data_IF_916501706081
#
_entry.id   IF_916501706081
#
_cell.length_a   1.000
_cell.length_b   1.000
_cell.length_c   1.000
_cell.angle_alpha   90.00
_cell.angle_beta   90.00
_cell.angle_gamma   90.00
#
_symmetry.space_group_name_H-M   'P 1'
#
loop_
_entity.id
_entity.type
_entity.pdbx_description
1 polymer ?
#
# COMPACT_ATOMS: atom_id res chain seq x y z
N UNK A 1 -59.02 -18.31 37.86
CA UNK A 1 -58.39 -17.49 38.35
C UNK A 1 -56.51 -18.26 37.21
N UNK A 2 -56.15 -17.89 36.19
CA UNK A 2 -55.77 -18.49 35.23
C UNK A 2 -54.40 -17.83 35.16
N UNK A 3 -53.00 -17.96 35.55
CA UNK A 3 -52.13 -17.52 35.20
C UNK A 3 -50.96 -17.54 33.70
N UNK A 4 -51.15 -16.24 33.34
CA UNK A 4 -50.60 -16.14 31.92
C UNK A 4 -48.37 -15.54 32.70
N UNK A 5 -48.03 -16.66 31.52
CA UNK A 5 -46.55 -16.85 31.35
C UNK A 5 -46.24 -15.57 30.11
N UNK A 6 -46.03 -14.83 30.47
CA UNK A 6 -44.87 -14.09 29.87
C UNK A 6 -43.76 -13.89 29.15
N UNK A 7 -43.35 -14.18 28.20
CA UNK A 7 -41.80 -14.43 27.99
C UNK A 7 -41.64 -13.19 27.70
N UNK A 8 -40.00 -13.22 27.98
CA UNK A 8 -39.42 -11.92 27.28
C UNK A 8 -38.50 -12.04 26.37
N UNK A 9 -38.99 -12.14 25.35
CA UNK A 9 -37.82 -12.14 24.17
C UNK A 9 -37.32 -11.03 24.17
N UNK A 10 -35.52 -10.89 24.14
CA UNK A 10 -34.48 -10.17 24.19
C UNK A 10 -34.93 -9.67 22.76
N UNK A 11 -34.77 -8.68 22.55
CA UNK A 11 -34.46 -8.15 21.12
C UNK A 11 -32.91 -7.88 21.00
N UNK A 12 -32.74 -8.64 20.09
CA UNK A 12 -30.96 -8.28 20.24
C UNK A 12 -30.67 -6.76 18.92
N UNK A 13 -30.46 -5.67 20.01
CA UNK A 13 -29.84 -4.54 19.25
C UNK A 13 -28.75 -4.45 18.36
N UNK A 14 -28.89 -4.99 17.02
CA UNK A 14 -27.81 -4.14 16.02
C UNK A 14 -27.57 -3.37 16.62
N UNK A 15 -26.18 -3.07 16.99
CA UNK A 15 -25.56 -1.82 16.95
C UNK A 15 -24.68 -1.58 15.91
N UNK A 16 -25.58 -0.52 14.67
CA UNK A 16 -24.80 -0.02 13.48
C UNK A 16 -23.87 1.33 14.21
N UNK A 17 -22.65 0.53 13.83
CA UNK A 17 -21.38 2.04 14.23
C UNK A 17 -22.14 2.90 13.63
N UNK A 18 -22.57 4.16 14.22
CA UNK A 18 -22.55 5.64 14.26
C UNK A 18 -21.10 5.86 13.08
N UNK A 19 -21.20 5.80 12.11
CA UNK A 19 -20.11 6.66 11.21
C UNK A 19 -20.56 7.88 11.73
N UNK A 20 -19.43 8.78 12.30
CA UNK A 20 -18.96 9.82 11.92
C UNK A 20 -18.81 10.53 10.86
N UNK A 21 -20.19 10.98 10.07
CA UNK A 21 -19.95 11.70 8.90
C UNK A 21 -19.68 13.29 8.79
N UNK A 22 -18.77 13.52 9.90
CA UNK A 22 -17.78 14.53 9.91
C UNK A 22 -16.53 14.33 9.30
N UNK A 23 -16.08 14.82 8.64
CA UNK A 23 -14.86 15.07 8.21
C UNK A 23 -13.94 14.06 6.61
N UNK A 24 -14.51 13.90 6.13
CA UNK A 24 -13.92 13.33 4.89
C UNK A 24 -13.07 14.52 4.14
N UNK A 25 -11.42 14.48 4.03
CA UNK A 25 -10.79 15.67 3.35
C UNK A 25 -10.11 14.47 2.41
N UNK A 26 -9.72 15.74 1.00
CA UNK A 26 -9.34 14.80 -0.12
C UNK A 26 -7.75 13.96 0.17
N UNK A 27 -7.45 13.29 -0.23
CA UNK A 27 -6.23 12.69 -0.03
C UNK A 27 -5.33 12.17 -1.03
N UNK A 28 -6.30 11.96 -2.47
CA UNK A 28 -5.70 11.84 -3.60
C UNK A 28 -6.27 12.02 -4.51
N UNK A 29 -6.05 12.78 -5.73
CA UNK A 29 -6.34 13.21 -6.76
C UNK A 29 -5.79 12.40 -8.29
N UNK A 30 -6.70 11.41 -9.16
CA UNK A 30 -6.27 11.22 -10.25
C UNK A 30 -7.28 11.46 -11.45
N UNK A 31 -6.89 11.37 -12.57
CA UNK A 31 -7.65 12.00 -13.99
C UNK A 31 -6.89 11.06 -15.39
N UNK A 32 -7.64 11.01 -15.71
CA UNK A 32 -7.77 10.68 -17.80
C UNK A 32 -7.96 12.12 -18.34
N UNK A 33 -7.03 12.68 -19.13
CA UNK A 33 -7.25 13.20 -20.12
C UNK A 33 -6.98 12.52 -21.54
N UNK A 34 -8.29 12.30 -22.02
CA UNK A 34 -8.19 11.73 -23.86
C UNK A 34 -7.80 12.89 -24.94
N UNK A 35 -7.23 13.60 -24.36
CA UNK A 35 -6.75 14.73 -25.40
C UNK A 35 -5.05 14.61 -25.27
N UNK A 36 -5.07 13.97 -24.40
CA UNK A 36 -3.22 13.84 -24.02
C UNK A 36 -2.79 12.53 -23.33
N UNK A 37 -3.57 11.33 -24.07
CA UNK A 37 -3.48 9.64 -23.42
C UNK A 37 -2.25 9.69 -24.37
N UNK A 38 -1.40 8.52 -23.62
CA UNK A 38 -0.41 7.92 -24.40
C UNK A 38 -1.13 6.71 -24.94
N UNK A 39 -2.15 6.23 -24.51
CA UNK A 39 -2.77 4.98 -25.63
C UNK A 39 -3.91 5.70 -26.98
N UNK A 40 -3.81 5.11 -27.70
CA UNK A 40 -5.28 5.39 -28.71
C UNK A 40 -6.30 5.80 -28.32
N UNK A 41 -6.46 7.06 -27.88
CA UNK A 41 -7.72 7.18 -26.99
C UNK A 41 -9.18 7.77 -28.61
N UNK A 42 -9.89 7.13 -28.04
CA UNK A 42 -11.28 7.02 -29.22
C UNK A 42 -12.15 8.53 -29.62
N UNK A 43 -12.69 9.10 -30.00
CA UNK A 43 -13.07 9.90 -30.57
C UNK A 43 -14.36 10.56 -29.37
N UNK A 44 -14.80 9.54 -28.71
CA UNK A 44 -16.33 9.20 -27.94
C UNK A 44 -15.43 9.20 -26.56
N UNK A 45 -14.38 9.09 -25.78
CA UNK A 45 -13.53 9.16 -24.63
C UNK A 45 -13.94 10.03 -24.36
N UNK A 46 -14.18 9.82 -22.37
CA UNK A 46 -14.43 10.90 -21.78
C UNK A 46 -13.36 11.31 -20.54
N UNK A 47 -13.12 12.63 -20.67
CA UNK A 47 -12.15 13.20 -19.73
C UNK A 47 -12.83 12.65 -18.40
N UNK A 48 -11.77 11.86 -17.24
CA UNK A 48 -12.95 11.52 -16.47
C UNK A 48 -11.87 11.99 -14.82
N UNK A 49 -12.63 12.21 -14.03
CA UNK A 49 -11.70 12.31 -12.62
C UNK A 49 -12.23 11.72 -11.58
N UNK A 50 -10.95 11.26 -10.48
CA UNK A 50 -11.16 10.49 -10.21
C UNK A 50 -10.77 11.09 -8.07
N UNK A 51 -11.62 11.44 -7.31
CA UNK A 51 -11.35 12.13 -6.04
C UNK A 51 -11.37 10.98 -4.61
N UNK A 52 -9.99 10.83 -3.83
CA UNK A 52 -10.20 10.01 -3.13
C UNK A 52 -10.17 10.75 -2.02
N UNK A 53 -10.84 10.80 -1.07
CA UNK A 53 -11.46 11.05 0.21
C UNK A 53 -10.92 10.25 1.50
N UNK A 54 -10.94 10.52 2.97
CA UNK A 54 -10.41 10.07 4.13
C UNK A 54 -11.12 10.63 5.41
N UNK A 55 -11.27 9.96 6.11
CA UNK A 55 -11.63 10.20 7.35
C UNK A 55 -10.99 10.09 8.31
N UNK A 56 -9.82 8.76 8.53
CA UNK A 56 -8.72 8.48 8.95
C UNK A 56 -7.08 8.90 8.74
N UNK A 57 -7.11 9.45 7.54
CA UNK A 57 -5.83 9.00 7.16
C UNK A 57 -4.50 9.86 8.51
N UNK A 58 -4.79 10.37 9.22
CA UNK A 58 -4.17 10.90 10.41
C UNK A 58 -3.66 9.54 11.37
N UNK A 59 -4.25 8.56 11.57
CA UNK A 59 -3.97 7.02 12.41
C UNK A 59 -3.90 5.62 11.23
N UNK A 60 -4.04 6.31 9.44
CA UNK A 60 -3.62 5.58 8.64
C UNK A 60 -2.06 4.95 8.39
N UNK A 61 -1.15 4.03 8.56
CA UNK A 61 0.01 3.94 8.93
C UNK A 61 0.43 3.63 6.94
N UNK A 62 -0.33 3.51 6.12
CA UNK A 62 -0.42 3.70 4.79
C UNK A 62 -0.25 4.96 4.02
N UNK A 63 -1.68 6.17 4.71
CA UNK A 63 -1.34 6.96 4.41
C UNK A 63 0.03 8.39 4.95
N UNK A 64 0.13 8.03 5.96
CA UNK A 64 1.39 8.52 6.28
C UNK A 64 3.12 8.13 5.41
N UNK A 65 2.85 7.20 4.91
CA UNK A 65 3.96 6.57 3.61
C UNK A 65 3.58 7.03 2.39
N UNK A 66 2.40 7.88 1.86
CA UNK A 66 2.04 8.09 0.73
C UNK A 66 1.53 7.16 0.05
N UNK A 67 0.90 6.12 0.47
CA UNK A 67 0.13 4.76 0.15
C UNK A 67 -1.23 5.00 0.40
N UNK A 68 -2.18 3.82 -0.26
CA UNK A 68 -3.27 3.86 0.11
C UNK A 68 -3.84 2.65 -0.69
N UNK A 69 -4.87 1.63 0.09
CA UNK A 69 -5.58 0.43 -0.15
C UNK A 69 -6.41 0.42 -1.13
N UNK A 70 -7.18 1.52 -1.51
CA UNK A 70 -7.82 1.92 -2.28
C UNK A 70 -7.67 2.46 -4.03
N UNK A 71 -6.08 2.48 -3.78
CA UNK A 71 -5.06 2.55 -4.64
C UNK A 71 -4.85 1.31 -5.70
N UNK A 72 -5.04 -0.02 -4.77
CA UNK A 72 -5.09 -1.08 -5.64
C UNK A 72 -5.55 -1.62 -6.54
N UNK A 73 -5.39 -1.86 -7.29
CA UNK A 73 -6.07 -2.38 -8.58
C UNK A 73 -7.58 -1.70 -9.72
N UNK A 74 -7.63 -2.01 -10.35
CA UNK A 74 -8.81 -1.77 -11.28
C UNK A 74 -9.95 -1.76 -10.48
N UNK A 75 -10.34 -2.88 -9.68
CA UNK A 75 -11.95 -2.76 -8.39
C UNK A 75 -11.30 -2.25 -7.32
N UNK A 76 -11.90 -1.09 -6.79
CA UNK A 76 -11.60 -0.44 -5.36
C UNK A 76 -11.99 -1.07 -4.42
N UNK A 77 -10.23 -1.93 -3.85
CA UNK A 77 -10.85 -2.28 -2.24
C UNK A 77 -11.72 -1.39 -1.39
N UNK A 78 -12.68 -1.70 -1.00
CA UNK A 78 -13.46 -0.95 -0.04
C UNK A 78 -12.81 -0.99 1.08
N UNK A 79 -12.20 0.29 1.44
CA UNK A 79 -11.49 0.62 3.10
C UNK A 79 -12.53 1.52 3.60
N UNK A 80 -12.47 0.70 4.92
CA UNK A 80 -13.96 1.57 5.38
C UNK A 80 -13.96 2.88 6.13
N UNK A 81 -12.74 3.15 5.74
CA UNK A 81 -12.26 4.99 5.83
C UNK A 81 -12.20 5.66 4.65
N UNK A 82 -12.45 4.89 3.51
CA UNK A 82 -12.49 5.70 2.32
C UNK A 82 -13.15 5.88 1.61
N UNK A 83 -13.47 7.28 0.60
CA UNK A 83 -14.63 6.84 -0.03
C UNK A 83 -14.25 7.64 -1.77
N UNK A 84 -14.83 6.79 -3.18
CA UNK A 84 -14.39 7.56 -4.02
C UNK A 84 -15.24 8.19 -4.61
N UNK A 85 -15.03 9.13 -5.29
CA UNK A 85 -16.09 10.31 -5.75
C UNK A 85 -15.67 9.94 -7.63
N UNK A 86 -16.06 9.83 -8.43
CA UNK A 86 -15.81 9.66 -9.84
C UNK A 86 -17.03 10.76 -10.61
N UNK A 87 -16.46 11.45 -11.68
CA UNK A 87 -17.12 12.46 -12.49
C UNK A 87 -16.46 12.22 -13.56
N UNK A 88 -17.23 12.28 -14.23
CA UNK A 88 -17.00 12.24 -16.20
C UNK A 88 -17.81 13.08 -17.04
N UNK A 89 -16.70 13.90 -17.51
CA UNK A 89 -16.54 15.10 -18.42
C UNK A 89 -16.88 14.78 -19.69
N UNK A 90 -16.53 15.87 -20.64
CA UNK A 90 -16.64 16.30 -22.26
C UNK A 90 -16.00 14.95 -22.84
N UNK A 91 -16.44 14.72 -23.78
CA UNK A 91 -15.90 13.52 -24.53
C UNK A 91 -14.76 14.25 -25.58
N UNK A 92 -13.77 13.37 -26.04
CA UNK A 92 -12.28 14.07 -26.71
C UNK A 92 -13.02 15.00 -28.08
N UNK A 93 -13.95 14.72 -28.41
CA UNK A 93 -14.14 15.28 -28.97
C UNK A 93 -15.02 17.13 -29.03
N UNK A 94 -15.40 16.96 -28.15
CA UNK A 94 -16.11 18.25 -27.41
C UNK A 94 -14.89 19.42 -27.35
N UNK A 95 -14.79 20.56 -27.82
CA UNK A 95 -14.30 21.49 -27.44
C UNK A 95 -14.21 21.77 -26.00
N UNK A 96 -14.95 21.75 -25.32
CA UNK A 96 -14.82 21.45 -23.64
C UNK A 96 -14.12 20.48 -23.24
N UNK A 97 -13.52 19.96 -23.65
CA UNK A 97 -12.57 18.39 -22.88
C UNK A 97 -11.64 18.98 -22.36
N UNK A 98 -11.28 18.67 -20.85
CA UNK A 98 -10.22 19.67 -20.07
C UNK A 98 -10.69 20.38 -19.46
N UNK A 99 -12.14 21.05 -19.34
CA UNK A 99 -12.45 22.11 -18.39
C UNK A 99 -12.71 20.99 -17.05
N UNK A 100 -13.52 19.87 -16.99
CA UNK A 100 -13.40 19.18 -15.86
C UNK A 100 -11.94 18.87 -15.13
N UNK A 101 -11.27 18.62 -15.66
CA UNK A 101 -9.51 18.35 -15.16
C UNK A 101 -9.00 19.91 -14.89
N UNK A 102 -9.07 20.83 -15.31
CA UNK A 102 -8.81 21.97 -15.00
C UNK A 102 -9.58 22.53 -13.95
N UNK A 103 -10.78 22.61 -13.55
CA UNK A 103 -10.99 22.72 -12.69
C UNK A 103 -11.26 21.93 -11.54
N UNK A 104 -10.99 20.70 -11.50
CA UNK A 104 -10.54 19.92 -10.39
C UNK A 104 -8.88 19.73 -9.82
N UNK A 105 -8.28 20.33 -10.17
CA UNK A 105 -7.01 20.50 -10.90
C UNK A 105 -6.91 21.80 -9.70
N UNK A 106 -7.56 22.88 -10.00
CA UNK A 106 -7.54 24.01 -9.07
C UNK A 106 -7.80 23.75 -7.86
N UNK A 107 -9.15 22.55 -7.61
CA UNK A 107 -9.35 22.83 -6.40
C UNK A 107 -8.90 21.02 -5.46
N UNK A 108 -7.82 20.63 -5.95
CA UNK A 108 -7.43 19.52 -5.48
C UNK A 108 -5.97 19.00 -5.86
N UNK A 109 -5.22 20.08 -6.46
CA UNK A 109 -3.82 19.76 -7.40
C UNK A 109 -3.08 19.42 -6.44
N UNK A 110 -3.04 19.94 -5.01
CA UNK A 110 -1.93 19.59 -3.73
C UNK A 110 -1.94 18.17 -3.57
N UNK A 111 -3.13 17.25 -3.62
CA UNK A 111 -3.38 16.18 -3.57
C UNK A 111 -3.14 15.28 -4.92
N UNK A 112 -2.82 16.13 -6.02
CA UNK A 112 -2.69 15.29 -7.30
C UNK A 112 -1.91 14.42 -7.68
N UNK A 113 -2.07 12.87 -7.52
CA UNK A 113 -0.88 11.58 -7.71
C UNK A 113 -0.35 11.70 -6.43
N UNK A 114 -0.82 12.42 -5.36
CA UNK A 114 0.19 12.23 -3.95
C UNK A 114 0.17 10.96 -3.46
N UNK A 115 -0.75 9.35 -3.81
CA UNK A 115 -0.44 8.83 -2.96
C UNK A 115 -0.49 7.57 -3.93
N UNK A 116 0.45 6.21 -3.65
CA UNK A 116 0.32 4.98 -4.53
C UNK A 116 0.02 4.15 -4.10
N UNK A 117 -0.19 2.37 -4.55
CA UNK A 117 -0.60 1.21 -4.25
C UNK A 117 -0.07 1.30 -2.63
N UNK A 118 -0.81 0.19 -2.10
CA UNK A 118 -0.43 -0.34 -0.95
C UNK A 118 -0.14 -1.70 -0.89
N UNK A 119 1.22 -2.28 -0.98
CA UNK A 119 1.80 -3.72 -1.14
C UNK A 119 2.61 -4.07 0.29
N UNK A 120 2.50 -3.08 1.49
CA UNK A 120 3.08 -4.02 2.83
C UNK A 120 2.09 -3.74 3.81
N UNK A 121 1.79 -5.02 5.04
CA UNK A 121 1.41 -4.81 6.19
C UNK A 121 1.66 -3.28 6.82
N UNK A 122 0.21 -3.58 7.04
CA UNK A 122 0.37 -1.96 8.13
C UNK A 122 -1.58 -1.85 8.63
N UNK A 123 -1.13 -1.07 9.84
CA UNK A 123 -2.43 -0.60 10.34
C UNK A 123 -3.40 0.30 9.13
N UNK A 124 -4.54 0.17 9.06
CA UNK A 124 -5.41 1.38 8.74
C UNK A 124 -6.63 1.56 9.92
N UNK A 125 -6.73 2.78 11.02
CA UNK A 125 -7.55 2.70 11.76
C UNK A 125 -7.80 1.08 12.73
N UNK A 126 -8.97 0.67 12.52
CA UNK A 126 -9.18 -0.73 13.61
C UNK A 126 -9.03 -1.79 12.70
N UNK A 127 -8.26 -1.74 11.07
CA UNK A 127 -7.91 -2.57 10.38
C UNK A 127 -6.67 -3.19 10.12
N UNK A 128 -6.07 -4.40 9.43
CA UNK A 128 -4.90 -4.29 9.38
C UNK A 128 -4.66 -4.96 7.54
N UNK A 129 -4.39 -4.03 6.86
CA UNK A 129 -3.93 -4.57 5.66
C UNK A 129 -2.97 -5.08 5.36
N UNK A 130 -3.54 -6.81 4.73
CA UNK A 130 -2.38 -8.09 4.72
C UNK A 130 -2.21 -7.94 3.20
N UNK A 131 -1.13 -7.90 2.93
CA UNK A 131 -0.22 -8.18 1.62
C UNK A 131 -0.48 -9.83 0.56
N UNK A 132 -1.44 -10.45 1.32
CA UNK A 132 -1.27 -11.70 0.48
C UNK A 132 -2.37 -12.56 -0.17
N UNK A 133 -1.91 -12.78 -1.58
CA UNK A 133 -2.78 -13.55 -2.18
C UNK A 133 -3.81 -14.34 -1.83
N UNK A 134 -4.63 -14.62 -2.34
CA UNK A 134 -5.40 -15.95 -2.08
C UNK A 134 -5.91 -16.46 -0.81
N UNK A 135 -6.23 -15.61 -0.10
CA UNK A 135 -6.51 -16.09 1.69
C UNK A 135 -8.18 -16.15 1.39
N UNK A 136 -8.95 -15.70 -0.25
CA UNK A 136 -10.18 -15.71 -0.64
C UNK A 136 -10.45 -16.68 -1.91
N UNK A 137 -10.52 -17.90 -1.88
CA UNK A 137 -10.68 -18.97 -2.99
C UNK A 137 -11.80 -19.79 -2.93
N UNK A 138 -11.96 -20.28 -4.10
CA UNK A 138 -13.10 -21.61 -4.52
C UNK A 138 -12.54 -22.91 -3.88
N UNK A 139 -11.07 -23.09 -3.67
CA UNK A 139 -10.80 -24.40 -3.51
C UNK A 139 -11.01 -24.40 -1.91
N UNK A 140 -10.32 -23.84 -1.04
CA UNK A 140 -9.88 -23.84 -0.21
C UNK A 140 -9.53 -22.15 0.95
N UNK A 141 -10.39 -21.39 0.67
CA UNK A 141 -10.68 -20.19 1.47
C UNK A 141 -9.43 -20.20 3.19
N UNK A 142 -8.94 -19.44 3.43
CA UNK A 142 -8.79 -19.60 4.59
C UNK A 142 -9.47 -19.64 5.98
N UNK A 143 -10.31 -18.52 5.52
CA UNK A 143 -11.76 -17.71 6.67
C UNK A 143 -12.89 -17.70 5.26
N UNK A 144 -14.31 -17.74 5.96
CA UNK A 144 -15.40 -16.88 5.40
C UNK A 144 -15.14 -15.59 4.89
N UNK A 145 -15.56 -15.41 3.88
CA UNK A 145 -15.55 -14.18 2.80
C UNK A 145 -15.78 -12.69 3.52
N UNK A 146 -16.77 -12.72 4.85
CA UNK A 146 -16.81 -11.80 5.43
C UNK A 146 -16.27 -11.69 6.74
N UNK A 147 -15.03 -12.60 6.91
CA UNK A 147 -14.07 -12.13 7.89
C UNK A 147 -12.84 -11.41 7.63
N UNK A 148 -12.66 -10.85 6.19
CA UNK A 148 -12.03 -9.86 5.29
C UNK A 148 -12.74 -8.94 5.26
N UNK A 149 -12.88 -7.91 4.72
CA UNK A 149 -13.09 -6.63 4.19
C UNK A 149 -12.58 -6.37 2.61
N UNK A 150 -12.74 -5.31 1.71
CA UNK A 150 -12.39 -5.07 0.57
C UNK A 150 -12.34 -6.64 -0.50
N UNK A 151 -11.04 -6.80 -1.37
CA UNK A 151 -11.30 -8.45 -1.70
C UNK A 151 -10.54 -9.39 -1.16
N UNK A 152 -10.34 -9.28 0.00
CA UNK A 152 -10.22 -10.76 1.00
C UNK A 152 -8.62 -10.11 1.37
N UNK A 153 -8.22 -8.71 1.61
CA UNK A 153 -6.84 -8.25 2.10
C UNK A 153 -6.96 -7.12 2.92
N UNK A 154 -7.93 -6.91 4.01
CA UNK A 154 -8.20 -6.24 4.89
C UNK A 154 -8.98 -7.10 6.67
N UNK A 155 -8.40 -7.05 7.01
CA UNK A 155 -8.98 -7.84 8.41
C UNK A 155 -8.99 -6.87 9.64
N UNK A 156 -9.39 -7.21 10.70
CA UNK A 156 -10.35 -6.26 11.89
C UNK A 156 -9.04 -6.44 12.50
N UNK A 157 -8.71 -5.30 13.35
CA UNK A 157 -7.55 -5.57 14.18
C UNK A 157 -7.55 -6.98 15.04
N UNK A 158 -8.94 -6.98 15.88
CA UNK A 158 -8.76 -7.77 17.06
C UNK A 158 -8.67 -9.29 16.54
N UNK A 159 -9.04 -9.80 14.91
CA UNK A 159 -9.12 -10.88 14.23
C UNK A 159 -7.39 -11.37 13.85
N UNK A 160 -6.57 -10.27 14.14
CA UNK A 160 -5.33 -10.28 13.82
C UNK A 160 -4.44 -10.84 15.25
N UNK A 161 -5.23 -11.99 15.04
CA UNK A 161 -4.33 -12.65 16.29
C UNK A 161 -2.72 -13.70 15.98
N UNK A 162 -2.20 -13.58 17.00
CA UNK A 162 -1.13 -14.54 16.90
C UNK A 162 -1.13 -16.00 16.22
N UNK A 163 -2.02 -16.36 17.02
CA UNK A 163 -2.86 -17.94 16.68
C UNK A 163 -3.15 -17.88 15.16
N UNK A 164 -3.79 -16.86 14.66
CA UNK A 164 -4.36 -16.77 12.57
C UNK A 164 -3.27 -16.72 12.37
N UNK A 165 -2.02 -15.76 12.79
CA UNK A 165 -0.89 -15.43 11.99
C UNK A 165 -0.11 -16.38 11.50
N UNK A 166 -0.26 -17.75 12.74
CA UNK A 166 0.90 -18.71 12.30
C UNK A 166 -0.54 -20.12 11.83
N UNK A 167 -1.63 -19.78 11.55
CA UNK A 167 -2.21 -20.49 10.82
C UNK A 167 -2.09 -20.36 9.37
N UNK A 168 -1.92 -18.42 8.64
CA UNK A 168 -1.48 -17.86 7.34
C UNK A 168 -0.18 -18.40 7.24
N UNK A 169 0.88 -18.26 7.91
CA UNK A 169 2.24 -19.03 7.98
C UNK A 169 1.98 -20.44 6.96
N UNK A 170 1.23 -21.60 7.76
CA UNK A 170 0.76 -22.66 7.35
C UNK A 170 -0.11 -22.86 6.18
N UNK A 171 -0.95 -21.93 6.04
CA UNK A 171 -1.67 -22.21 4.74
C UNK A 171 -1.58 -22.62 3.32
N UNK A 172 -2.01 -23.31 2.76
CA UNK A 172 -1.45 -23.78 1.34
C UNK A 172 -2.56 -23.64 0.37
N UNK A 173 -3.46 -22.66 -0.23
CA UNK A 173 -3.53 -22.35 -0.95
C UNK A 173 -3.71 -23.84 -2.34
N UNK A 174 -4.94 -23.85 -2.78
CA UNK A 174 -5.12 -24.37 -3.73
C UNK A 174 -5.88 -24.02 -5.08
N UNK A 175 -5.52 -23.82 -6.51
CA UNK A 175 -5.83 -23.59 -7.47
C UNK A 175 -7.47 -23.99 -7.94
N UNK A 176 -7.81 -23.64 -8.35
CA UNK A 176 -9.21 -24.16 -9.16
C UNK A 176 -9.57 -25.29 -9.64
N UNK A 177 -8.16 -25.54 -10.37
CA UNK A 177 -8.12 -26.93 -11.47
C UNK A 177 -7.86 -27.86 -10.43
N UNK A 178 -7.63 -27.63 -8.63
CA UNK A 178 -6.48 -28.93 -8.24
C UNK A 178 -5.19 -28.02 -8.33
N UNK A 179 -4.28 -28.39 -7.12
CA UNK A 179 -2.95 -28.50 -7.37
C UNK A 179 -2.60 -27.09 -6.15
N UNK A 180 -1.19 -27.41 -5.18
CA UNK A 180 -1.01 -26.17 -4.36
C UNK A 180 -0.17 -25.22 -5.01
N UNK A 181 -0.70 -23.61 -4.65
CA UNK A 181 0.02 -22.40 -5.33
C UNK A 181 1.71 -22.41 -4.07
N UNK A 182 2.67 -23.33 -4.65
CA UNK A 182 3.48 -23.75 -4.44
C UNK A 182 4.39 -22.35 -4.14
N UNK A 183 4.09 -21.01 -5.08
CA UNK A 183 4.64 -19.56 -4.76
C UNK A 183 4.48 -18.91 -3.72
N UNK A 184 3.04 -19.46 -2.87
CA UNK A 184 2.47 -18.53 -1.62
C UNK A 184 3.58 -18.91 -0.50
N UNK A 185 3.96 -20.49 -0.09
CA UNK A 185 4.78 -20.37 0.67
C UNK A 185 6.23 -20.59 0.87
N UNK A 186 6.24 -20.32 -0.95
CA UNK A 186 8.04 -20.06 -1.02
C UNK A 186 8.44 -18.82 -1.26
N UNK A 187 7.48 -17.62 -1.68
CA UNK A 187 7.79 -16.26 -1.94
C UNK A 187 6.94 -15.35 -1.07
N UNK A 188 5.86 -15.89 -1.01
CA UNK A 188 4.63 -14.74 -0.32
C UNK A 188 4.71 -14.85 1.30
N UNK A 189 4.73 -16.11 1.51
CA UNK A 189 5.33 -16.02 3.53
C UNK A 189 6.37 -15.58 3.72
N UNK A 190 7.72 -15.68 3.30
CA UNK A 190 9.02 -15.00 3.34
C UNK A 190 9.00 -13.64 3.87
N UNK A 191 8.12 -13.09 2.42
CA UNK A 191 7.97 -11.85 2.36
C UNK A 191 6.74 -11.08 3.86
N UNK A 192 5.61 -12.06 3.91
CA UNK A 192 4.97 -11.51 5.10
C UNK A 192 5.53 -11.00 6.44
N UNK A 193 6.35 -12.80 6.83
CA UNK A 193 7.23 -12.84 7.85
C UNK A 193 7.97 -11.62 8.01
N UNK A 194 9.14 -11.25 7.18
CA UNK A 194 9.59 -10.30 6.81
C UNK A 194 9.11 -8.93 7.28
N UNK A 195 7.96 -8.75 6.83
CA UNK A 195 7.12 -7.34 7.10
C UNK A 195 6.61 -7.61 8.19
N UNK A 196 6.26 -8.58 8.53
CA UNK A 196 5.37 -8.70 10.09
C UNK A 196 6.65 -8.35 11.49
N UNK A 197 7.70 -8.44 10.85
CA UNK A 197 8.99 -8.38 11.85
C UNK A 197 8.87 -6.58 11.70
N UNK A 198 9.13 -6.28 10.20
CA UNK A 198 9.28 -4.91 10.40
C UNK A 198 8.59 -3.83 11.16
N UNK A 199 7.03 -3.94 10.45
CA UNK A 199 6.01 -3.26 10.48
C UNK A 199 5.72 -3.12 11.70
N UNK A 200 5.19 -4.44 12.62
CA UNK A 200 4.55 -4.95 13.82
C UNK A 200 5.47 -5.93 14.72
N UNK A 201 6.40 -5.51 15.51
CA UNK A 201 7.68 -6.32 15.29
C UNK A 201 6.81 -6.58 17.16
N UNK A 202 6.02 -6.47 17.88
CA UNK A 202 4.99 -6.08 19.11
C UNK A 202 4.22 -8.14 18.50
N UNK A 203 3.46 -7.84 17.37
CA UNK A 203 3.09 -8.85 16.71
C UNK A 203 3.58 -9.87 16.33
N UNK A 204 4.79 -9.91 15.83
CA UNK A 204 5.66 -10.90 15.50
C UNK A 204 6.33 -10.99 16.75
N UNK A 205 6.70 -10.67 17.87
CA UNK A 205 7.70 -11.46 19.06
C UNK A 205 6.28 -12.14 19.70
N UNK A 206 5.11 -12.00 19.40
CA UNK A 206 3.63 -12.68 20.24
C UNK A 206 3.93 -13.93 19.53
N UNK A 207 3.49 -13.90 17.95
CA UNK A 207 3.90 -14.83 16.89
C UNK A 207 4.98 -15.85 17.04
N UNK A 208 6.31 -14.93 17.54
CA UNK A 208 7.87 -16.11 18.05
C UNK A 208 7.68 -16.99 19.20
N UNK A 209 6.91 -16.36 19.98
CA UNK A 209 6.59 -17.33 21.35
C UNK A 209 5.92 -18.76 21.20
N UNK A 210 5.25 -18.67 20.10
CA UNK A 210 4.25 -19.92 20.17
C UNK A 210 4.43 -20.76 18.61
N UNK A 211 5.38 -19.88 17.73
CA UNK A 211 5.67 -20.51 16.71
C UNK A 211 6.84 -20.05 16.32
N UNK A 212 8.43 -20.58 16.81
CA UNK A 212 9.69 -19.55 17.06
C UNK A 212 10.23 -20.06 15.50
N UNK A 213 9.87 -20.96 14.77
CA UNK A 213 10.07 -20.92 13.40
C UNK A 213 9.82 -19.85 12.78
N UNK A 214 9.02 -19.40 12.90
CA UNK A 214 9.03 -17.93 12.33
C UNK A 214 10.31 -17.26 11.59
N UNK A 215 11.18 -17.34 12.58
CA UNK A 215 12.88 -16.30 12.08
C UNK A 215 13.03 -17.31 10.64
N UNK A 216 13.00 -18.92 10.77
CA UNK A 216 13.64 -19.72 9.31
C UNK A 216 12.73 -19.33 8.26
N UNK A 217 11.72 -18.57 8.77
CA UNK A 217 10.39 -18.59 7.20
C UNK A 217 10.88 -16.99 6.85
N UNK A 218 11.85 -16.53 7.37
CA UNK A 218 12.08 -15.07 7.24
C UNK A 218 13.65 -15.12 6.22
N UNK A 219 13.38 -14.74 4.66
CA UNK A 219 14.52 -15.28 3.71
C UNK A 219 15.43 -13.50 3.42
N UNK A 220 16.17 -13.89 3.79
CA UNK A 220 17.03 -12.74 2.83
C UNK A 220 15.97 -12.47 1.48
N UNK A 221 15.18 -11.04 1.54
CA UNK A 221 15.09 -10.51 0.24
C UNK A 221 15.89 -9.56 -0.44
N UNK A 222 16.49 -9.77 -1.46
CA UNK A 222 16.70 -9.29 -2.50
C UNK A 222 16.37 -7.76 -2.74
N UNK A 223 16.80 -7.03 -2.02
CA UNK A 223 16.28 -5.52 -2.72
C UNK A 223 17.21 -4.85 -3.69
N UNK A 224 18.05 -5.31 -4.24
CA UNK A 224 18.42 -5.14 -5.21
C UNK A 224 17.43 -4.69 -6.71
N UNK A 225 17.83 -3.39 -7.23
CA UNK A 225 17.44 -2.61 -7.77
C UNK A 225 15.92 -2.05 -7.47
N UNK A 226 15.57 -2.22 -5.94
CA UNK A 226 13.93 -1.36 -5.35
C UNK A 226 14.96 -0.20 -5.00
N UNK A 227 13.69 1.22 -5.03
CA UNK A 227 14.42 2.20 -4.81
C UNK A 227 13.31 2.35 -3.59
N UNK A 228 14.41 2.96 -2.67
CA UNK A 228 14.29 3.49 -0.96
C UNK A 228 14.76 4.80 -0.93
N UNK A 229 14.42 5.59 -0.01
CA UNK A 229 14.46 6.73 0.53
C UNK A 229 16.51 6.75 0.83
N UNK A 230 16.81 7.18 0.79
CA UNK A 230 18.55 6.71 0.90
C UNK A 230 18.71 7.80 2.13
N UNK A 231 18.00 8.38 2.86
CA UNK A 231 18.00 8.42 4.63
C UNK A 231 17.83 7.88 5.06
N UNK A 232 17.04 6.51 4.99
CA UNK A 232 16.65 5.44 6.04
C UNK A 232 17.24 4.19 4.96
N UNK A 233 18.84 4.51 4.18
CA UNK A 233 19.69 3.36 4.35
C UNK A 233 20.97 3.37 4.98
N UNK A 234 21.42 2.66 5.57
CA UNK A 234 22.99 2.37 5.99
C UNK A 234 23.70 2.94 4.78
N UNK A 235 24.81 3.65 5.09
CA UNK A 235 26.59 3.98 3.85
C UNK A 235 26.20 2.58 3.61
N UNK A 236 26.67 3.29 2.13
CA UNK A 236 27.14 1.92 1.21
C UNK A 236 27.03 2.71 -0.16
N UNK A 237 27.21 1.61 -1.14
CA UNK A 237 26.64 2.61 -2.86
C UNK A 237 25.04 2.69 -3.17
N UNK A 238 24.87 3.48 -3.88
CA UNK A 238 23.62 3.80 -4.25
C UNK A 238 23.56 4.19 -5.08
N UNK A 239 22.25 3.70 -6.86
CA UNK A 239 22.43 4.27 -7.43
C UNK A 239 21.03 5.41 -7.77
N UNK A 240 21.84 6.44 -7.97
CA UNK A 240 20.75 7.84 -8.37
C UNK A 240 21.08 7.96 -10.07
N UNK A 241 19.82 7.61 -10.85
CA UNK A 241 19.35 7.86 -11.61
C UNK A 241 20.41 6.27 -13.17
N UNK A 242 21.57 7.08 -13.70
CA UNK A 242 22.21 5.99 -14.29
C UNK A 242 23.40 6.05 -13.17
N UNK A 243 23.92 6.41 -12.32
CA UNK A 243 24.98 6.80 -12.10
C UNK A 243 25.24 6.10 -10.44
N UNK A 244 26.24 5.38 -9.93
CA UNK A 244 26.33 4.84 -8.96
C UNK A 244 27.54 5.83 -7.92
N UNK A 245 26.61 6.05 -7.11
CA UNK A 245 27.74 7.50 -6.36
C UNK A 245 28.07 6.31 -4.64
N UNK A 246 28.55 7.20 -4.04
CA UNK A 246 28.98 6.85 -2.20
C UNK A 246 27.59 7.46 -1.57
N UNK A 247 27.15 7.48 -0.76
CA UNK A 247 26.21 7.39 0.30
C UNK A 247 27.08 7.11 1.56
N UNK A 248 26.99 8.02 2.59
CA UNK A 248 27.88 7.91 3.70
C UNK A 248 27.20 8.29 4.83
N UNK A 249 26.00 7.86 5.06
CA UNK A 249 24.82 8.22 5.58
C UNK A 249 24.32 9.78 6.24
N UNK A 250 25.27 10.82 5.71
CA UNK A 250 24.42 11.71 5.81
C UNK A 250 24.57 12.82 4.06
N UNK A 251 25.55 12.63 3.18
CA UNK A 251 25.55 12.91 1.97
C UNK A 251 26.08 12.00 0.85
N UNK A 252 25.24 12.32 -0.57
CA UNK A 252 25.95 11.40 -1.54
C UNK A 252 27.17 12.30 -1.89
N UNK A 253 28.50 11.19 -2.35
CA UNK A 253 29.42 12.04 -2.86
C UNK A 253 29.45 11.96 -4.68
N UNK A 254 29.78 12.72 -5.49
CA UNK A 254 29.66 12.58 -6.62
C UNK A 254 31.16 13.56 -7.09
N UNK A 255 31.49 12.83 -8.44
CA UNK A 255 32.22 14.20 -9.19
C UNK A 255 31.21 14.87 -10.19
N UNK A 256 31.96 16.10 -10.61
CA UNK A 256 30.86 16.91 -11.45
C UNK A 256 30.70 16.38 -12.77
N UNK A 257 31.46 15.24 -13.37
CA UNK A 257 31.35 14.85 -14.66
C UNK A 257 30.66 13.60 -14.05
N UNK A 258 30.24 13.26 -12.75
CA UNK A 258 28.84 11.80 -12.97
C UNK A 258 28.05 12.68 -13.54
N UNK A 259 27.41 14.20 -12.75
CA UNK A 259 25.94 14.15 -12.35
C UNK A 259 25.76 15.45 -13.86
N UNK A 260 26.39 15.39 -14.18
CA UNK A 260 26.03 16.81 -15.40
C UNK A 260 27.30 16.65 -17.25
N UNK A 261 26.87 17.55 -17.87
CA UNK A 261 27.07 17.02 -19.24
C UNK A 261 27.15 18.59 -19.47
N UNK A 262 27.49 19.43 -18.44
CA UNK A 262 27.36 20.68 -18.49
C UNK A 262 29.17 21.46 -18.21
N UNK A 263 29.95 20.35 -18.53
CA UNK A 263 31.06 21.21 -18.39
C UNK A 263 31.97 21.29 -16.91
N UNK A 264 31.35 20.42 -15.83
CA UNK A 264 31.87 20.00 -14.82
C UNK A 264 32.97 19.04 -14.87
N UNK A 265 34.07 18.76 -14.19
CA UNK A 265 35.07 17.61 -14.67
C UNK A 265 35.20 16.76 -13.07
N UNK A 266 35.98 16.89 -12.87
CA UNK A 266 36.23 15.85 -11.50
C UNK A 266 36.09 16.66 -10.26
N UNK A 267 35.67 17.85 -10.27
CA UNK A 267 35.11 19.00 -8.89
C UNK A 267 34.89 17.92 -8.21
N UNK A 268 34.75 17.45 -6.77
CA UNK A 268 33.76 16.54 -5.46
C UNK A 268 32.71 17.56 -5.45
N UNK A 269 31.44 16.96 -5.88
CA UNK A 269 29.67 17.57 -6.03
C UNK A 269 29.26 16.77 -4.09
N UNK A 270 28.68 17.33 -3.41
CA UNK A 270 28.04 16.85 -1.95
C UNK A 270 26.53 16.73 -2.31
N UNK A 271 25.55 16.29 -2.78
CA UNK A 271 24.44 16.03 -2.51
C UNK A 271 24.28 16.06 -1.12
N UNK A 272 23.02 16.65 -0.59
CA UNK A 272 22.21 16.71 0.80
C UNK A 272 20.76 16.08 0.09
N UNK A 273 20.45 14.96 0.35
CA UNK A 273 19.43 14.36 0.21
C UNK A 273 17.86 15.07 1.32
N UNK A 274 16.92 14.98 0.98
CA UNK A 274 16.08 15.54 1.49
C UNK A 274 15.07 14.14 1.86
N UNK A 275 13.91 14.34 2.74
CA UNK A 275 13.52 12.71 2.77
C UNK A 275 12.42 12.59 1.62
N UNK A 276 12.19 13.42 0.44
CA UNK A 276 11.85 13.00 -1.01
C UNK A 276 13.11 12.58 -2.19
N UNK A 277 14.26 11.94 -1.55
CA UNK A 277 15.21 12.00 -1.92
C UNK A 277 15.40 10.17 -2.35
N UNK A 278 14.86 9.66 -3.32
CA UNK A 278 14.56 8.04 -3.66
C UNK A 278 16.13 7.90 -4.36
N UNK A 279 16.76 6.54 -4.28
CA UNK A 279 17.62 6.01 -4.70
C UNK A 279 17.20 4.87 -4.88
N UNK A 280 18.38 3.79 -6.20
CA UNK A 280 18.31 2.47 -6.37
C UNK A 280 18.95 1.84 -5.24
N UNK A 281 18.61 0.60 -4.38
CA UNK A 281 19.50 -0.16 -4.13
C UNK A 281 20.47 -1.28 -4.88
N UNK A 282 21.77 -0.77 -4.49
CA UNK A 282 22.49 -1.74 -4.97
C UNK A 282 22.98 -2.91 -4.77
N UNK A 283 23.16 -2.89 -2.77
CA UNK A 283 23.45 -3.75 -2.34
C UNK A 283 22.31 -4.10 -0.85
N UNK A 284 21.59 -5.39 -0.79
CA UNK A 284 20.36 -5.52 0.04
C UNK A 284 21.14 -5.16 1.43
N UNK A 285 22.64 -5.36 1.56
CA UNK A 285 22.80 -4.81 3.24
C UNK A 285 22.63 -3.68 3.79
N UNK A 286 22.66 -2.61 3.11
CA UNK A 286 22.43 -1.44 3.09
C UNK A 286 20.70 -1.06 3.61
N UNK A 287 19.98 -2.33 3.98
CA UNK A 287 18.71 -2.23 3.92
C UNK A 287 18.47 -2.61 5.34
N UNK A 288 18.15 -1.47 6.39
CA UNK A 288 17.74 -1.74 7.81
C UNK A 288 16.01 -2.01 8.12
N UNK A 289 15.41 -2.47 9.15
CA UNK A 289 13.95 -2.04 9.58
C UNK A 289 13.11 -1.01 9.32
N UNK A 290 14.29 -0.09 9.34
CA UNK A 290 13.31 1.45 9.21
C UNK A 290 13.67 1.58 7.71
N UNK A 291 14.19 1.25 6.56
CA UNK A 291 14.42 1.35 5.12
C UNK A 291 12.80 1.16 4.75
N UNK A 292 12.83 2.66 4.39
CA UNK A 292 11.41 3.13 3.41
C UNK A 292 11.36 2.97 1.95
N UNK A 293 10.94 1.87 1.45
CA UNK A 293 10.59 1.86 -0.30
C UNK A 293 10.06 3.01 -0.99
N UNK A 294 9.97 2.85 -2.21
CA UNK A 294 9.48 3.58 -2.88
C UNK A 294 8.01 2.95 -3.70
N UNK A 295 8.24 1.17 -3.60
CA UNK A 295 7.33 0.59 -4.44
C UNK A 295 6.34 -0.38 -3.17
N UNK A 296 7.19 -0.58 -2.42
CA UNK A 296 6.30 -1.17 -1.33
C UNK A 296 5.40 0.18 -0.93
#
# INVERSE_FOLDING_TARGET
MVNDIKIKIKQNSIIEEVKDISNYIPINFTYYDPRNSLFKAGRRDRERVTVYTCNNSENCDACKRNKCAMLNGLYAHSCSYGQIKREEGYTKAARRCGDLIRKRKDEYGDVAYSKGDLKFLCYIGDYVFLPLPHLINYSNSIREKNFFKGDGDIIRKENFTPEFIVELIKYRPRAMMGGEITSYQREEIPKFCSQLKRYMPDIFDKVKMIYPEIEDRIKDIDYKDKEAKVVTLLPGKVKLSTKILEWDGSVIKAEGNQLTFWGLTKEPVVITPDENTYVQIIDSAMVTEDTEFKDE
#
